data_IF_734610353833
#
_entry.id   IF_734610353833
#
_cell.length_a   1.000
_cell.length_b   1.000
_cell.length_c   1.000
_cell.angle_alpha   90.00
_cell.angle_beta   90.00
_cell.angle_gamma   90.00
#
_symmetry.space_group_name_H-M   'P 1'
#
loop_
_entity.id
_entity.type
_entity.pdbx_description
1 polymer ?
#
# COMPACT_ATOMS: atom_id res chain seq x y z
N UNK A 1 -10.77 -1.57 2.01
CA UNK A 1 -10.32 -2.68 2.70
C UNK A 1 -10.34 -2.33 3.99
N UNK A 2 -10.08 -1.61 4.64
CA UNK A 2 -9.54 -1.54 6.08
C UNK A 2 -11.13 -1.60 6.69
N UNK A 3 -11.99 -0.84 6.52
CA UNK A 3 -13.43 -0.29 7.18
C UNK A 3 -13.94 -2.14 7.34
N UNK A 4 -13.41 -3.02 5.87
CA UNK A 4 -13.73 -4.63 6.17
C UNK A 4 -13.21 -5.57 7.56
N UNK A 5 -12.24 -5.16 7.19
CA UNK A 5 -11.06 -5.75 8.06
C UNK A 5 -11.69 -5.10 9.63
N UNK A 6 -11.84 -3.91 10.13
CA UNK A 6 -12.06 -3.81 10.90
C UNK A 6 -13.60 -4.00 11.36
N UNK A 7 -14.41 -4.54 10.45
CA UNK A 7 -16.14 -4.10 11.37
C UNK A 7 -16.19 -5.19 12.12
N UNK A 8 -15.56 -6.31 12.67
CA UNK A 8 -16.26 -6.96 13.41
C UNK A 8 -14.88 -6.96 14.32
N UNK A 9 -14.03 -6.43 14.38
CA UNK A 9 -12.52 -6.26 15.76
C UNK A 9 -12.87 -5.61 16.62
N UNK A 10 -12.22 -6.06 18.35
CA UNK A 10 -12.64 -5.03 19.19
C UNK A 10 -11.76 -3.84 18.78
N UNK A 11 -12.38 -2.23 19.03
CA UNK A 11 -11.92 -1.16 18.96
C UNK A 11 -10.88 -1.47 20.06
N UNK A 12 -10.41 -1.56 21.00
CA UNK A 12 -9.70 -1.12 22.04
C UNK A 12 -8.00 -1.66 21.52
N UNK A 13 -7.99 -2.69 20.48
CA UNK A 13 -6.76 -3.76 19.70
C UNK A 13 -6.41 -3.32 18.29
N UNK A 14 -7.43 -2.28 18.11
CA UNK A 14 -6.86 -1.54 16.35
C UNK A 14 -7.17 -0.72 16.82
N UNK A 15 -5.90 0.34 15.25
CA UNK A 15 -6.61 1.81 15.32
C UNK A 15 -6.03 1.71 13.51
N UNK A 16 -6.76 2.86 13.24
CA UNK A 16 -6.76 2.77 11.61
C UNK A 16 -5.76 4.39 11.91
N UNK A 17 -4.85 4.22 11.21
CA UNK A 17 -4.40 5.57 10.75
C UNK A 17 -4.06 6.08 9.19
N UNK A 18 -4.62 7.61 9.45
CA UNK A 18 -4.97 7.97 7.97
C UNK A 18 -4.32 9.55 8.08
N UNK A 19 -2.53 9.63 8.05
CA UNK A 19 -2.34 10.44 8.33
C UNK A 19 -2.34 12.13 6.31
N UNK A 20 -2.63 12.91 7.14
CA UNK A 20 -2.66 13.93 6.24
C UNK A 20 -1.53 14.63 5.42
N UNK A 21 -1.72 15.75 4.86
CA UNK A 21 -0.21 16.51 4.40
C UNK A 21 0.37 16.79 5.83
N UNK A 22 1.51 16.55 5.90
CA UNK A 22 2.40 17.10 7.04
C UNK A 22 2.48 18.56 7.14
N UNK A 23 2.30 18.85 8.32
CA UNK A 23 2.55 20.48 8.70
C UNK A 23 3.98 20.73 8.92
N UNK A 24 4.11 22.40 8.55
CA UNK A 24 5.32 22.78 8.28
C UNK A 24 6.34 22.27 9.44
N UNK A 25 5.88 22.40 10.80
CA UNK A 25 6.98 21.35 11.90
C UNK A 25 6.97 20.06 11.89
N UNK A 26 6.47 19.58 10.79
CA UNK A 26 6.16 17.78 10.24
C UNK A 26 7.56 17.93 9.58
N UNK A 27 7.37 18.46 8.44
CA UNK A 27 8.19 18.75 7.20
C UNK A 27 10.00 19.28 7.51
N UNK A 28 9.63 19.77 9.09
CA UNK A 28 11.45 19.91 9.10
C UNK A 28 12.17 18.61 10.29
N UNK A 29 10.96 17.31 10.77
CA UNK A 29 11.70 16.63 11.59
C UNK A 29 11.95 15.67 10.90
N UNK A 30 12.66 14.37 10.84
CA UNK A 30 12.98 13.36 10.46
C UNK A 30 11.21 12.29 10.14
N UNK A 31 11.73 12.27 8.40
CA UNK A 31 10.43 11.59 7.95
C UNK A 31 9.12 10.72 8.65
N UNK A 32 10.42 9.63 8.87
CA UNK A 32 9.66 8.39 9.47
C UNK A 32 8.95 9.07 10.98
N UNK A 33 9.35 10.65 11.58
CA UNK A 33 8.80 10.50 12.84
C UNK A 33 7.77 11.10 13.23
N UNK A 34 6.95 10.88 12.53
CA UNK A 34 5.70 11.01 12.53
C UNK A 34 4.50 9.95 12.25
N UNK A 35 5.23 8.62 11.32
CA UNK A 35 4.60 7.72 11.75
C UNK A 35 5.10 6.73 13.09
N UNK A 36 6.31 6.45 13.50
CA UNK A 36 7.14 6.20 14.41
C UNK A 36 6.11 6.46 15.72
N UNK A 37 5.15 7.58 16.00
CA UNK A 37 4.57 7.89 16.82
C UNK A 37 2.99 7.22 16.65
N UNK A 38 2.68 6.71 15.68
CA UNK A 38 1.66 5.53 15.37
C UNK A 38 1.68 4.15 15.52
N UNK A 39 2.76 3.61 15.73
CA UNK A 39 3.27 2.69 15.81
C UNK A 39 2.67 1.61 16.66
N UNK A 40 1.94 0.33 16.91
CA UNK A 40 1.55 -0.63 17.76
C UNK A 40 2.13 -0.33 19.00
N UNK A 41 1.59 -0.62 20.03
CA UNK A 41 2.32 -1.56 21.20
C UNK A 41 1.56 -2.72 20.87
N UNK A 42 2.24 -3.49 22.21
CA UNK A 42 2.17 -5.18 22.10
C UNK A 42 0.26 -5.49 22.07
N UNK A 43 0.11 -6.25 21.38
CA UNK A 43 -1.17 -6.83 21.51
C UNK A 43 -1.99 -6.07 20.65
N UNK A 44 -1.47 -4.74 19.65
CA UNK A 44 -2.13 -3.85 19.02
C UNK A 44 -2.19 -3.82 17.53
N UNK A 45 -3.26 -3.98 16.39
CA UNK A 45 -2.95 -3.96 15.37
C UNK A 45 -3.15 -2.46 14.94
N UNK A 46 -2.35 -2.00 13.85
CA UNK A 46 -2.92 -0.51 13.08
C UNK A 46 -2.09 -1.20 12.08
N UNK A 47 -3.24 -0.22 10.84
CA UNK A 47 -3.96 -0.18 9.93
C UNK A 47 -3.62 0.86 9.30
N UNK A 48 -2.32 1.22 8.51
CA UNK A 48 -1.90 2.43 7.49
C UNK A 48 -2.68 2.48 6.75
N UNK A 49 -3.38 3.50 6.57
CA UNK A 49 -4.50 4.13 5.21
C UNK A 49 -3.30 5.51 4.59
N UNK A 50 -2.63 4.65 3.24
CA UNK A 50 -1.15 5.31 3.49
C UNK A 50 -0.55 5.19 4.16
N UNK A 51 0.59 5.28 3.87
CA UNK A 51 2.01 5.20 4.94
C UNK A 51 3.48 6.12 4.55
N UNK A 52 4.58 5.80 5.13
CA UNK A 52 5.61 6.47 4.73
C UNK A 52 6.12 6.27 3.39
N UNK A 53 5.47 5.39 2.52
CA UNK A 53 5.52 5.04 1.24
C UNK A 53 4.96 6.38 0.16
N UNK A 54 4.55 7.20 0.64
CA UNK A 54 4.14 8.47 0.29
C UNK A 54 5.14 8.89 -0.50
N UNK A 55 6.38 8.86 0.50
CA UNK A 55 7.77 9.39 -0.47
C UNK A 55 8.19 8.35 -1.42
N UNK A 56 7.71 7.06 -1.61
CA UNK A 56 8.16 6.22 -2.63
C UNK A 56 7.33 6.74 -3.97
N UNK A 57 5.80 7.37 -3.71
CA UNK A 57 4.96 7.13 -4.76
C UNK A 57 4.47 8.45 -5.07
N UNK A 58 3.71 9.03 -4.46
CA UNK A 58 2.97 10.23 -4.47
C UNK A 58 3.48 11.74 -4.58
N UNK A 59 4.73 11.85 -3.61
CA UNK A 59 5.59 12.67 -3.27
C UNK A 59 6.47 13.28 -4.60
N UNK A 60 6.99 12.30 -4.97
CA UNK A 60 8.34 12.35 -6.31
C UNK A 60 7.12 12.77 -7.23
N UNK A 61 5.94 11.91 -7.77
CA UNK A 61 5.11 12.20 -8.85
C UNK A 61 4.97 13.95 -8.96
N UNK A 62 4.16 14.20 -7.77
CA UNK A 62 3.56 15.39 -7.95
C UNK A 62 4.63 16.49 -7.15
N UNK A 63 5.76 16.16 -7.11
CA UNK A 63 6.88 17.45 -6.54
C UNK A 63 7.08 17.88 -5.40
N UNK A 64 5.97 17.10 -4.45
CA UNK A 64 6.08 17.37 -2.92
C UNK A 64 7.14 16.97 -2.04
N UNK A 65 8.33 15.91 -2.77
CA UNK A 65 9.74 16.02 -1.69
C UNK A 65 10.54 16.41 -3.17
N UNK A 66 11.80 16.76 -2.85
CA UNK A 66 13.14 16.85 -3.57
C UNK A 66 13.67 15.37 -4.41
N UNK A 67 14.49 15.48 -5.22
CA UNK A 67 14.79 14.17 -5.48
C UNK A 67 16.22 13.75 -4.42
N UNK A 68 16.20 14.63 -3.14
CA UNK A 68 17.16 14.08 -2.46
C UNK A 68 16.99 13.49 -1.58
N UNK A 69 15.55 13.96 -0.90
CA UNK A 69 14.56 13.25 0.26
C UNK A 69 14.03 11.78 -0.66
N UNK A 70 13.53 12.01 -1.54
CA UNK A 70 13.19 10.38 -2.35
C UNK A 70 14.25 9.32 -2.20
N UNK A 71 15.59 10.10 -2.62
CA UNK A 71 16.76 9.08 -2.54
C UNK A 71 16.96 8.67 -1.50
N UNK A 72 17.14 9.49 -0.53
CA UNK A 72 17.36 9.44 1.37
C UNK A 72 16.28 8.56 1.61
N UNK A 73 15.45 8.52 1.35
CA UNK A 73 14.30 7.53 1.55
C UNK A 73 14.16 6.33 1.28
N UNK A 74 14.19 5.98 0.43
CA UNK A 74 14.81 4.97 -0.38
C UNK A 74 15.92 3.62 0.39
N UNK A 75 16.82 4.61 0.39
CA UNK A 75 18.22 4.15 0.92
C UNK A 75 17.65 3.90 2.55
N UNK A 76 16.97 4.34 3.46
CA UNK A 76 16.59 4.14 4.77
C UNK A 76 15.52 3.20 5.25
N UNK A 77 14.42 3.01 4.58
CA UNK A 77 13.33 2.58 4.38
C UNK A 77 13.43 0.91 4.59
N UNK A 78 14.41 0.34 3.94
CA UNK A 78 14.56 -1.41 4.36
C UNK A 78 15.47 -1.56 5.44
N UNK A 79 16.02 -0.83 6.36
CA UNK A 79 17.04 -0.37 7.56
C UNK A 79 16.00 -0.21 8.34
N UNK A 80 14.82 1.12 8.22
CA UNK A 80 14.04 0.92 9.64
C UNK A 80 13.16 0.07 9.17
N UNK A 81 12.11 -0.82 8.31
CA UNK A 81 11.41 -1.77 8.16
C UNK A 81 11.69 -2.91 8.52
N UNK A 82 13.23 -3.39 8.62
CA UNK A 82 14.13 -4.52 9.06
C UNK A 82 14.41 -4.30 10.68
N UNK A 83 14.65 -3.30 11.24
CA UNK A 83 14.97 -3.09 12.46
C UNK A 83 13.46 -3.04 13.30
N UNK A 84 12.05 -2.92 12.80
CA UNK A 84 10.79 -3.20 13.25
C UNK A 84 10.42 -4.63 13.05
N UNK A 85 10.96 -5.88 12.35
CA UNK A 85 10.33 -7.24 11.95
C UNK A 85 12.03 -8.16 12.80
N UNK A 86 12.64 -7.14 13.11
CA UNK A 86 13.70 -7.65 14.14
C UNK A 86 13.60 -7.59 15.39
N UNK A 87 12.38 -7.04 15.85
CA UNK A 87 11.98 -6.01 17.37
C UNK A 87 10.62 -6.85 17.33
N UNK A 88 10.37 -7.93 16.00
CA UNK A 88 9.05 -8.75 16.28
C UNK A 88 7.96 -8.16 16.21
N UNK A 89 7.65 -7.00 15.40
CA UNK A 89 6.34 -6.30 14.33
C UNK A 89 6.46 -7.12 13.64
N UNK A 90 5.31 -7.33 13.25
CA UNK A 90 4.26 -8.13 12.06
C UNK A 90 4.25 -7.47 10.57
N UNK A 91 4.87 -6.51 9.83
CA UNK A 91 4.67 -5.98 8.99
C UNK A 91 4.10 -6.41 7.93
N UNK A 92 3.05 -6.12 7.48
CA UNK A 92 2.13 -6.54 5.92
C UNK A 92 1.97 -5.28 5.38
N UNK A 93 2.80 -5.72 3.80
CA UNK A 93 2.52 -4.79 3.70
C UNK A 93 1.87 -4.73 1.45
N UNK A 94 0.67 -4.39 1.94
CA UNK A 94 -0.11 -4.10 0.39
C UNK A 94 -0.42 -3.33 -0.21
N UNK A 95 -0.14 -3.66 -2.10
CA UNK A 95 -0.22 -2.75 -2.76
C UNK A 95 -1.45 -3.54 -3.33
N UNK A 96 -2.88 -2.40 -3.36
CA UNK A 96 -4.10 -2.40 -4.46
C UNK A 96 -3.83 -2.29 -6.09
N UNK A 97 -3.69 -3.13 -6.78
CA UNK A 97 -3.31 -2.99 -8.04
C UNK A 97 -4.76 -2.55 -8.82
N UNK A 98 -4.89 -1.78 -9.47
CA UNK A 98 -5.96 -1.63 -10.51
C UNK A 98 -5.56 -0.98 -12.22
N UNK A 99 -6.49 -1.83 -12.76
CA UNK A 99 -6.42 -1.54 -13.74
C UNK A 99 -6.26 0.13 -14.23
N UNK A 100 -5.36 0.56 -15.30
CA UNK A 100 -6.04 1.92 -15.55
C UNK A 100 -7.35 2.50 -16.39
N UNK A 101 -8.19 1.47 -17.31
CA UNK A 101 -9.79 1.50 -17.47
C UNK A 101 -10.40 2.01 -16.17
N UNK A 102 -10.30 0.63 -15.22
CA UNK A 102 -11.18 0.55 -14.33
C UNK A 102 -10.99 1.48 -13.16
N UNK A 103 -9.96 2.12 -12.93
CA UNK A 103 -9.60 3.30 -12.34
C UNK A 103 -10.20 4.82 -13.36
N UNK A 104 -10.17 4.92 -14.23
CA UNK A 104 -10.79 5.89 -15.00
C UNK A 104 -12.60 5.84 -14.63
N UNK A 105 -12.78 4.73 -14.74
CA UNK A 105 -14.81 4.23 -14.67
C UNK A 105 -14.94 4.56 -13.24
N UNK A 106 -14.15 3.93 -12.19
CA UNK A 106 -14.29 4.79 -10.51
C UNK A 106 -13.95 5.86 -10.60
N UNK A 107 -13.34 6.59 -11.27
CA UNK A 107 -13.78 8.06 -11.69
C UNK A 107 -14.33 8.73 -11.84
N UNK A 108 -15.40 8.39 -12.92
CA UNK A 108 -16.29 8.99 -13.85
C UNK A 108 -17.75 8.72 -12.74
N UNK A 109 -17.74 7.29 -12.11
CA UNK A 109 -18.88 7.11 -11.22
C UNK A 109 -19.09 7.93 -9.85
N UNK A 110 -17.55 8.31 -9.34
CA UNK A 110 -17.47 8.78 -8.23
C UNK A 110 -18.04 10.17 -8.78
N UNK A 111 -18.17 10.67 -9.69
CA UNK A 111 -18.44 12.26 -10.13
C UNK A 111 -19.51 12.60 -9.54
N UNK A 112 -20.76 11.27 -10.47
CA UNK A 112 -21.87 11.32 -10.32
C UNK A 112 -22.42 10.98 -9.13
N UNK A 113 -21.81 10.25 -8.02
CA UNK A 113 -22.79 9.89 -6.93
C UNK A 113 -22.56 10.60 -5.85
N UNK A 114 -23.34 10.98 -5.38
CA UNK A 114 -23.04 12.28 -4.36
C UNK A 114 -22.99 11.90 -3.04
N UNK A 115 -22.77 10.91 -2.36
CA UNK A 115 -22.32 9.97 -1.48
C UNK A 115 -20.63 9.44 -1.41
N UNK A 116 -20.21 9.94 -2.88
CA UNK A 116 -18.65 9.21 -2.94
C UNK A 116 -18.14 10.33 -3.78
N UNK A 117 -18.50 11.27 -3.98
CA UNK A 117 -17.95 12.75 -4.74
C UNK A 117 -17.19 13.30 -3.88
N UNK A 118 -17.20 13.54 -2.41
CA UNK A 118 -15.98 13.65 -1.44
C UNK A 118 -14.82 13.00 -1.34
N UNK A 119 -14.89 11.90 -1.89
CA UNK A 119 -13.60 11.09 -2.29
C UNK A 119 -12.87 11.52 -3.35
N UNK A 120 -13.42 12.61 -4.58
CA UNK A 120 -12.36 12.66 -5.01
C UNK A 120 -11.82 13.66 -4.76
N UNK A 121 -10.11 13.70 -4.88
CA UNK A 121 -9.26 14.24 -4.90
C UNK A 121 -8.53 15.13 -6.21
N UNK A 122 -7.91 16.91 -5.83
CA UNK A 122 -7.15 17.09 -7.25
C UNK A 122 -6.17 15.98 -7.93
N UNK A 123 -5.19 15.93 -6.78
CA UNK A 123 -4.77 14.66 -6.95
C UNK A 123 -4.84 13.07 -7.50
N UNK A 124 -6.45 12.64 -7.16
CA UNK A 124 -6.41 11.16 -7.92
C UNK A 124 -7.12 11.98 -9.28
N UNK A 125 -7.17 13.11 -9.91
CA UNK A 125 -8.14 13.92 -11.39
C UNK A 125 -6.58 13.63 -11.84
N UNK A 126 -5.67 14.03 -11.65
CA UNK A 126 -4.40 14.48 -12.20
C UNK A 126 -3.13 12.87 -12.59
N UNK A 127 -3.70 11.77 -11.72
CA UNK A 127 -3.08 10.63 -11.11
C UNK A 127 -3.17 9.60 -12.53
N UNK A 128 -4.53 9.93 -13.39
CA UNK A 128 -4.88 9.74 -14.79
C UNK A 128 -3.92 10.21 -15.51
N UNK A 129 -3.64 11.20 -15.51
CA UNK A 129 -2.45 11.65 -16.35
C UNK A 129 -1.10 11.18 -16.39
N UNK A 130 -0.90 11.11 -15.00
CA UNK A 130 0.73 10.44 -14.49
C UNK A 130 0.54 9.06 -14.82
N UNK A 131 -0.10 8.45 -15.17
CA UNK A 131 0.00 6.99 -14.90
C UNK A 131 1.28 6.48 -15.20
N UNK A 132 1.66 6.76 -15.96
CA UNK A 132 3.22 5.90 -16.28
C UNK A 132 4.13 6.99 -15.62
N UNK A 133 4.61 8.00 -14.97
CA UNK A 133 5.08 7.56 -13.81
C UNK A 133 5.10 7.08 -12.50
N UNK A 134 3.67 7.36 -12.68
CA UNK A 134 3.06 6.06 -11.43
C UNK A 134 3.24 4.64 -11.31
N UNK A 135 3.64 4.27 -12.50
CA UNK A 135 3.65 3.03 -13.19
C UNK A 135 5.54 2.89 -12.80
N UNK A 136 6.36 3.66 -13.23
CA UNK A 136 7.65 3.72 -12.72
C UNK A 136 7.78 3.67 -11.51
N UNK A 137 7.55 5.20 -10.16
CA UNK A 137 7.27 5.03 -9.31
C UNK A 137 7.18 3.75 -8.68
N UNK A 138 5.91 2.76 -9.24
CA UNK A 138 5.47 1.59 -8.04
C UNK A 138 6.99 0.42 -8.87
N UNK A 139 7.41 0.49 -10.11
CA UNK A 139 8.74 -0.01 -10.70
C UNK A 139 9.29 0.20 -9.21
N UNK A 140 10.17 1.25 -9.26
CA UNK A 140 11.16 1.31 -8.06
C UNK A 140 11.00 1.13 -6.71
N UNK A 141 9.62 1.53 -6.55
CA UNK A 141 9.66 0.89 -5.01
C UNK A 141 9.46 -0.31 -4.67
N UNK A 142 8.69 -1.05 -5.52
CA UNK A 142 9.27 -2.98 -5.12
C UNK A 142 10.38 -3.17 -5.71
N UNK A 143 11.19 -2.80 -6.41
CA UNK A 143 12.29 -3.42 -7.18
C UNK A 143 13.65 -2.81 -5.66
N UNK A 144 13.04 -1.56 -4.90
CA UNK A 144 14.08 -1.14 -3.72
C UNK A 144 13.69 -1.87 -2.48
N UNK A 145 12.50 -2.35 -2.26
CA UNK A 145 12.12 -2.32 -1.24
C UNK A 145 11.11 -3.43 -0.51
N UNK A 146 11.25 -4.41 -1.81
CA UNK A 146 10.27 -5.44 -1.64
C UNK A 146 11.55 -6.67 -0.64
N UNK A 147 11.79 -6.70 0.49
CA UNK A 147 12.45 -7.45 0.84
C UNK A 147 12.16 -9.08 1.59
N UNK A 148 12.80 -10.16 1.85
CA UNK A 148 12.22 -11.54 2.49
C UNK A 148 12.13 -11.16 3.95
N UNK A 149 12.41 -10.14 4.51
CA UNK A 149 11.84 -9.44 6.04
C UNK A 149 10.35 -8.62 6.03
N UNK A 150 10.57 -8.46 5.17
CA UNK A 150 9.24 -7.19 4.44
C UNK A 150 8.66 -7.23 2.79
N UNK A 151 8.20 -8.39 3.03
CA UNK A 151 7.58 -8.34 1.55
C UNK A 151 6.72 -7.74 1.25
N UNK A 152 6.82 -7.24 -0.49
CA UNK A 152 5.40 -6.68 -1.31
C UNK A 152 4.27 -7.46 -1.60
N UNK A 153 3.36 -7.22 -0.75
CA UNK A 153 2.07 -8.02 -1.25
C UNK A 153 1.15 -7.42 -2.25
N UNK A 154 0.94 -8.09 -3.78
CA UNK A 154 -0.01 -6.81 -4.39
C UNK A 154 -1.52 -7.76 -4.41
N UNK A 155 -2.63 -7.27 -4.21
CA UNK A 155 -3.71 -7.03 -4.88
C UNK A 155 -4.19 -6.65 -5.59
N UNK A 156 -4.62 -7.43 -6.81
CA UNK A 156 -5.48 -7.18 -7.92
C UNK A 156 -6.75 -6.75 -7.15
N UNK A 157 -7.11 -5.08 -7.81
CA UNK A 157 -8.40 -4.64 -7.06
C UNK A 157 -9.90 -4.66 -7.65
N UNK A 158 -9.53 -4.93 -9.12
CA UNK A 158 -10.67 -5.09 -10.52
C UNK A 158 -12.38 -5.29 -9.66
N UNK A 159 -12.20 -6.54 -8.88
CA UNK A 159 -13.37 -6.97 -8.07
C UNK A 159 -13.16 -6.75 -6.89
N UNK A 160 -13.70 -5.48 -6.27
CA UNK A 160 -13.37 -4.72 -5.06
C UNK A 160 -13.93 -5.98 -3.68
N UNK A 161 -14.70 -6.86 -4.20
CA UNK A 161 -15.29 -8.24 -2.94
C UNK A 161 -14.07 -9.09 -3.04
N UNK A 162 -13.58 -9.86 -4.20
CA UNK A 162 -12.69 -11.13 -4.31
C UNK A 162 -11.60 -9.77 -3.97
N UNK A 163 -10.86 -8.85 -3.70
CA UNK A 163 -9.83 -8.30 -3.59
C UNK A 163 -9.80 -7.91 -1.73
N UNK A 164 -11.25 -7.77 -1.13
CA UNK A 164 -11.48 -7.42 0.49
C UNK A 164 -11.06 -8.69 0.90
N UNK A 165 -11.81 -10.06 0.44
CA UNK A 165 -11.59 -10.81 1.14
C UNK A 165 -10.39 -11.60 0.90
N UNK A 166 -9.62 -11.53 -0.27
CA UNK A 166 -8.30 -12.06 -0.17
C UNK A 166 -7.23 -11.53 0.79
N UNK A 167 -7.18 -9.89 0.69
CA UNK A 167 -6.60 -9.12 1.53
C UNK A 167 -6.15 -9.30 3.34
N UNK A 168 -7.83 -9.52 3.62
CA UNK A 168 -8.32 -10.14 4.96
C UNK A 168 -7.38 -11.77 5.26
N UNK A 169 -7.13 -12.46 3.98
CA UNK A 169 -6.61 -13.97 4.03
C UNK A 169 -5.19 -13.67 4.35
N UNK A 170 -4.61 -12.71 3.48
CA UNK A 170 -3.27 -12.65 3.63
C UNK A 170 -3.24 -11.69 4.98
N UNK A 171 -3.75 -10.90 5.30
CA UNK A 171 -3.35 -10.61 6.94
C UNK A 171 -3.28 -11.67 8.06
N UNK A 172 -4.53 -12.14 7.78
CA UNK A 172 -4.61 -13.63 8.41
C UNK A 172 -3.60 -14.60 8.62
N UNK A 173 -3.31 -15.38 7.28
CA UNK A 173 -1.75 -15.71 7.10
C UNK A 173 -0.47 -15.44 7.41
N UNK A 174 -0.20 -13.68 8.28
CA UNK A 174 0.79 -13.48 8.24
C UNK A 174 1.26 -13.29 10.03
N UNK A 175 0.09 -13.70 10.72
CA UNK A 175 0.29 -14.08 12.02
C UNK A 175 0.17 -15.61 12.45
N UNK A 176 0.83 -15.72 13.14
CA UNK A 176 0.17 -17.04 13.88
C UNK A 176 -0.64 -17.36 15.48
N UNK A 177 -2.06 -17.56 14.71
CA UNK A 177 -3.03 -17.41 15.74
C UNK A 177 -3.02 -18.85 15.88
N UNK A 178 -4.37 -19.48 17.41
CA UNK A 178 -4.68 -20.51 17.95
C UNK A 178 -5.98 -20.33 16.93
N UNK A 179 -6.74 -21.36 17.39
CA UNK A 179 -8.35 -22.11 16.92
C UNK A 179 -8.69 -21.68 15.35
N UNK A 180 -8.01 -21.68 14.27
CA UNK A 180 -8.11 -20.98 13.10
C UNK A 180 -9.26 -22.35 12.71
N UNK A 181 -9.98 -21.73 11.75
CA UNK A 181 -11.66 -22.51 11.69
C UNK A 181 -10.67 -23.58 10.78
N UNK A 182 -11.32 -24.62 10.68
CA UNK A 182 -11.38 -25.76 9.77
C UNK A 182 -11.42 -25.70 8.39
N UNK A 183 -13.08 -24.98 8.20
CA UNK A 183 -14.02 -24.64 7.57
C UNK A 183 -13.87 -23.44 6.57
N UNK A 184 -12.69 -22.65 7.14
CA UNK A 184 -12.00 -22.00 6.51
C UNK A 184 -11.13 -21.85 4.86
N UNK A 185 -11.35 -21.71 4.32
CA UNK A 185 -10.39 -21.52 2.95
C UNK A 185 -9.49 -19.88 3.35
N UNK A 186 -8.36 -20.21 3.62
CA UNK A 186 -7.33 -18.61 4.00
C UNK A 186 -6.19 -18.78 3.16
N UNK A 187 -6.10 -19.67 1.88
CA UNK A 187 -5.47 -19.84 0.86
C UNK A 187 -5.80 -18.50 0.26
N UNK A 188 -5.18 -17.08 -0.28
CA UNK A 188 -5.28 -16.42 -0.96
C UNK A 188 -5.22 -16.87 -2.33
N UNK A 189 -6.11 -16.34 -3.31
CA UNK A 189 -6.05 -16.52 -5.03
C UNK A 189 -5.22 -16.38 -5.69
N UNK A 190 -4.51 -16.87 -6.21
CA UNK A 190 -3.80 -16.47 -6.69
C UNK A 190 -3.39 -15.85 -8.25
N UNK A 191 -4.42 -15.53 -8.36
CA UNK A 191 -4.74 -14.31 -9.07
C UNK A 191 -4.79 -13.27 -9.04
N UNK A 192 -5.50 -13.05 -7.25
CA UNK A 192 -5.75 -11.94 -7.00
C UNK A 192 -4.33 -11.51 -6.47
N UNK A 193 -3.83 -12.11 -5.76
CA UNK A 193 -2.71 -12.18 -4.76
C UNK A 193 -1.55 -12.68 -5.57
N UNK A 194 -0.75 -11.79 -5.78
CA UNK A 194 0.92 -12.10 -5.94
C UNK A 194 2.05 -11.40 -5.33
N UNK A 195 2.95 -12.21 -5.18
CA UNK A 195 3.75 -11.40 -4.28
C UNK A 195 4.12 -10.40 -5.49
N UNK A 196 5.31 -9.50 -4.52
CA UNK A 196 5.82 -7.93 -4.97
C UNK A 196 6.72 -8.38 -6.41
N UNK A 197 7.72 -9.24 -6.18
CA UNK A 197 8.80 -9.52 -7.00
C UNK A 197 7.71 -10.94 -8.47
N UNK A 198 7.11 -11.40 -8.07
CA UNK A 198 6.15 -12.03 -9.46
C UNK A 198 5.81 -10.47 -10.02
N UNK A 199 5.40 -9.63 -9.81
CA UNK A 199 4.78 -8.16 -9.91
C UNK A 199 6.01 -7.54 -10.79
N UNK A 200 7.14 -7.67 -9.84
CA UNK A 200 8.40 -7.32 -10.59
C UNK A 200 8.78 -7.67 -11.84
N UNK A 201 8.90 -9.19 -12.12
CA UNK A 201 8.63 -9.72 -13.10
C UNK A 201 7.80 -9.51 -14.55
N UNK A 202 6.77 -9.65 -14.13
CA UNK A 202 5.57 -9.15 -14.76
C UNK A 202 5.86 -7.37 -15.34
N UNK A 203 6.58 -6.89 -15.02
CA UNK A 203 6.69 -5.40 -15.42
C UNK A 203 7.62 -5.26 -16.34
N UNK A 204 9.12 -5.95 -15.42
CA UNK A 204 10.46 -6.00 -16.69
C UNK A 204 9.59 -6.68 -18.11
N UNK A 205 9.19 -8.02 -18.13
CA UNK A 205 8.59 -8.03 -19.17
C UNK A 205 7.89 -7.15 -20.32
N UNK A 206 6.89 -6.44 -19.44
CA UNK A 206 6.14 -5.61 -20.49
C UNK A 206 7.12 -4.53 -20.84
N UNK A 207 7.82 -3.87 -20.40
CA UNK A 207 9.22 -3.14 -20.62
C UNK A 207 9.73 -3.59 -21.54
N UNK A 208 10.63 -4.80 -21.70
CA UNK A 208 11.29 -4.97 -22.29
C UNK A 208 10.24 -5.51 -24.10
N UNK A 209 8.55 -5.97 -24.21
CA UNK A 209 8.16 -6.41 -24.82
C UNK A 209 7.63 -5.00 -25.43
N UNK A 210 7.06 -4.07 -24.77
CA UNK A 210 6.78 -2.85 -25.48
C UNK A 210 7.36 -1.50 -25.53
N UNK A 211 8.67 -1.10 -24.71
CA UNK A 211 9.47 -0.39 -24.37
C UNK A 211 9.21 0.52 -23.02
N UNK A 212 7.50 -0.08 -23.24
CA UNK A 212 7.33 1.07 -21.73
C UNK A 212 6.28 -0.32 -21.02
N UNK A 213 6.12 0.40 -19.52
CA UNK A 213 5.08 -0.46 -18.79
C UNK A 213 3.96 -0.30 -18.86
N UNK A 214 2.83 -1.65 -18.67
CA UNK A 214 1.29 -1.39 -19.50
C UNK A 214 0.61 -1.28 -18.39
N UNK A 215 0.75 -1.08 -17.25
CA UNK A 215 0.58 -0.46 -15.95
C UNK A 215 -0.81 -1.27 -15.63
#
# INVERSE_FOLDING_TARGET
TIRRVTRYMNEKHYRVVALGKPTEEQRSQWYFQRYVGQFPTGGEMVLFDRSWYNRAMVEPVFGFCTDEEYRNFLKGVVGFEKDLVRQGTTLVKLYFSVTKEEQARRFERRRDDPLRQWKLSEIDVQAQEHWDDFTEAKYRMLRRTSTPDAPWTIVRSENKHRARLNAIRVILDAVPYSDRGEDVDFVPDPEIVIPGAQELALMEADRIRSGKFTG
#
